data_IF_782631740612
#
_entry.id   IF_782631740612
#
_cell.length_a   1.000
_cell.length_b   1.000
_cell.length_c   1.000
_cell.angle_alpha   90.00
_cell.angle_beta   90.00
_cell.angle_gamma   90.00
#
_symmetry.space_group_name_H-M   'P 1'
#
loop_
_entity.id
_entity.type
_entity.pdbx_description
1 polymer ?
#
# COMPACT_ATOMS: atom_id res chain seq x y z
N UNK A 1 -6.19 -4.70 -11.50
CA UNK A 1 -6.63 -4.22 -11.15
C UNK A 1 -5.54 -3.56 -9.85
N UNK A 2 -5.98 -2.40 -9.71
CA UNK A 2 -4.86 -1.10 -8.17
C UNK A 2 -5.48 -1.49 -7.52
N UNK A 3 -4.72 -1.55 -6.44
CA UNK A 3 -5.42 -0.64 -4.60
C UNK A 3 -4.29 -0.13 -4.43
N UNK A 4 -4.80 1.29 -4.32
CA UNK A 4 -4.08 2.70 -3.57
C UNK A 4 -4.01 2.25 -2.04
N UNK A 5 -2.66 2.34 -1.38
CA UNK A 5 -2.37 2.51 0.02
C UNK A 5 -1.95 3.45 -0.04
N UNK A 6 -2.53 3.98 1.49
CA UNK A 6 -1.38 5.11 2.16
C UNK A 6 -1.32 4.95 3.98
N UNK A 7 0.23 5.21 3.68
CA UNK A 7 0.53 5.01 4.80
C UNK A 7 1.06 5.90 5.71
N UNK A 8 1.33 5.47 7.23
CA UNK A 8 2.21 6.86 8.18
C UNK A 8 3.47 7.38 7.13
N UNK A 9 3.64 8.32 7.78
CA UNK A 9 4.83 8.92 7.21
C UNK A 9 6.32 8.31 7.75
N UNK A 10 6.51 7.52 8.66
CA UNK A 10 7.33 6.77 9.73
C UNK A 10 7.35 5.35 8.60
N UNK A 11 6.56 4.75 8.49
CA UNK A 11 6.22 3.55 7.69
C UNK A 11 6.59 3.78 6.09
N UNK A 12 6.68 4.80 5.90
CA UNK A 12 6.75 5.09 4.52
C UNK A 12 7.98 5.01 3.91
N UNK A 13 8.45 6.10 4.68
CA UNK A 13 10.02 6.20 4.64
C UNK A 13 11.04 4.53 4.42
N UNK A 14 10.56 3.99 5.77
CA UNK A 14 11.14 2.53 5.66
C UNK A 14 10.89 1.46 4.69
N UNK A 15 9.81 1.60 4.31
CA UNK A 15 9.10 0.74 3.08
C UNK A 15 9.47 1.22 1.53
N UNK A 16 10.01 2.54 1.51
CA UNK A 16 10.40 3.12 0.31
C UNK A 16 11.77 2.07 0.12
N UNK A 17 12.54 2.44 1.22
CA UNK A 17 14.08 1.74 1.33
C UNK A 17 14.48 0.03 1.22
N UNK A 18 13.00 -0.23 0.87
CA UNK A 18 12.89 -2.01 1.64
C UNK A 18 13.28 -2.61 2.60
N UNK A 19 13.06 -1.36 3.87
CA UNK A 19 13.09 -2.22 5.61
C UNK A 19 11.89 -2.31 5.84
N UNK A 20 12.39 -3.26 6.40
CA UNK A 20 10.95 -4.55 7.17
C UNK A 20 11.56 -4.11 8.36
N UNK A 21 12.26 -3.31 9.26
CA UNK A 21 12.98 -3.57 10.57
C UNK A 21 12.27 -3.02 11.56
N UNK A 22 11.00 -2.73 11.61
CA UNK A 22 9.87 -1.97 12.63
C UNK A 22 8.29 -3.39 12.44
N UNK A 23 8.19 -3.85 13.79
CA UNK A 23 6.72 -4.00 13.56
C UNK A 23 5.59 -3.95 12.42
N UNK A 24 5.71 -2.83 12.20
CA UNK A 24 4.44 -2.38 11.38
C UNK A 24 4.56 -2.31 10.08
N UNK A 25 5.88 -2.01 9.46
CA UNK A 25 6.62 -2.44 8.00
C UNK A 25 7.05 -3.63 7.85
N UNK A 26 6.72 -4.09 8.81
CA UNK A 26 6.86 -6.00 8.83
C UNK A 26 6.07 -6.72 8.79
N UNK A 27 4.64 -6.01 9.76
CA UNK A 27 3.14 -6.56 9.62
C UNK A 27 2.50 -6.34 8.14
N UNK A 28 2.91 -5.29 7.16
CA UNK A 28 2.13 -4.89 5.82
C UNK A 28 3.14 -5.60 4.59
N UNK A 29 4.60 -6.16 4.70
CA UNK A 29 5.34 -7.31 4.35
C UNK A 29 4.45 -8.15 4.48
N UNK A 30 4.54 -8.92 6.00
CA UNK A 30 3.86 -10.37 6.06
C UNK A 30 2.25 -9.94 5.31
N UNK A 31 1.58 -9.54 5.43
CA UNK A 31 0.37 -9.45 4.93
C UNK A 31 0.34 -9.40 3.41
N UNK A 32 1.45 -8.76 2.54
CA UNK A 32 1.40 -8.86 1.20
C UNK A 32 2.18 -9.86 1.23
N UNK A 33 2.97 -11.12 1.48
CA UNK A 33 3.36 -12.03 1.31
C UNK A 33 2.52 -13.16 1.36
N UNK A 34 1.81 -12.91 2.55
CA UNK A 34 0.61 -14.03 2.69
C UNK A 34 -0.12 -13.73 1.29
N UNK A 35 -1.02 -12.74 0.78
CA UNK A 35 -1.71 -12.87 0.31
C UNK A 35 -1.24 -12.98 -1.47
N UNK A 36 0.07 -13.21 -1.30
CA UNK A 36 0.83 -12.98 -2.83
C UNK A 36 1.01 -11.98 -3.79
N UNK A 37 1.49 -10.78 -2.80
CA UNK A 37 0.77 -9.37 -3.58
C UNK A 37 2.18 -8.50 -3.38
N UNK A 38 3.10 -7.65 -4.36
CA UNK A 38 3.91 -6.98 -3.96
C UNK A 38 3.13 -5.65 -3.51
N UNK A 39 3.78 -5.20 -2.61
CA UNK A 39 3.40 -3.25 -2.52
C UNK A 39 5.02 -2.28 -2.83
N UNK A 40 4.40 -1.36 -3.99
CA UNK A 40 5.38 -0.69 -4.57
C UNK A 40 5.08 0.57 -4.24
N UNK A 41 5.96 1.61 -4.55
CA UNK A 41 5.65 3.12 -4.23
C UNK A 41 5.05 3.53 -5.15
N UNK A 42 3.66 4.45 -5.13
CA UNK A 42 3.78 4.91 -5.95
C UNK A 42 4.07 5.97 -6.79
N UNK A 43 5.03 6.75 -6.18
CA UNK A 43 5.48 8.00 -6.55
C UNK A 43 7.45 7.57 -6.33
N UNK A 44 8.12 6.61 -6.92
CA UNK A 44 9.31 5.99 -6.48
C UNK A 44 10.23 7.82 -6.43
N UNK A 45 10.24 8.12 -7.81
CA UNK A 45 11.22 9.34 -7.55
C UNK A 45 11.08 10.87 -6.93
N UNK A 46 9.64 10.86 -5.91
CA UNK A 46 9.58 11.96 -5.68
C UNK A 46 9.93 12.11 -4.28
N UNK A 47 10.46 13.18 -4.19
CA UNK A 47 10.53 13.58 -2.49
C UNK A 47 9.84 14.37 -1.33
N UNK A 48 8.52 14.73 -2.20
CA UNK A 48 7.93 15.31 -1.64
C UNK A 48 6.98 14.21 -0.85
N UNK A 49 7.08 14.91 0.97
CA UNK A 49 6.71 13.65 1.86
C UNK A 49 5.47 13.45 1.71
N UNK A 50 4.80 14.08 1.33
CA UNK A 50 2.88 13.64 1.27
C UNK A 50 2.64 12.99 0.13
N UNK A 51 3.73 13.16 -0.75
CA UNK A 51 3.29 12.02 -2.04
C UNK A 51 3.88 10.65 -1.96
N UNK A 52 4.99 10.49 -1.03
CA UNK A 52 6.02 9.51 -0.64
C UNK A 52 5.20 8.18 -0.01
N UNK A 53 4.42 8.43 0.84
CA UNK A 53 3.27 7.90 1.51
C UNK A 53 2.45 7.24 0.97
N UNK A 54 2.23 7.06 -0.68
CA UNK A 54 0.84 6.31 -1.13
C UNK A 54 2.09 5.19 -1.96
N UNK A 55 1.43 4.12 -1.83
CA UNK A 55 2.08 2.86 -2.36
C UNK A 55 0.57 2.22 -3.32
N UNK A 56 0.92 1.48 -4.42
CA UNK A 56 0.30 0.75 -4.96
C UNK A 56 0.00 -1.09 -5.02
N UNK A 57 -0.71 -1.60 -4.94
CA UNK A 57 -0.91 -3.26 -4.76
C UNK A 57 -1.56 -3.58 -6.39
N UNK A 58 -0.91 -4.51 -7.41
CA UNK A 58 -1.43 -5.03 -8.71
C UNK A 58 -2.50 -6.10 -7.79
N UNK A 59 -3.64 -6.11 -8.22
CA UNK A 59 -4.17 -7.56 -7.63
C UNK A 59 -4.88 -7.91 -9.26
N UNK A 60 -5.37 -9.42 -9.42
CA UNK A 60 -5.86 -9.98 -10.43
C UNK A 60 -7.22 -9.31 -10.40
N UNK A 61 -8.19 -9.39 -9.85
CA UNK A 61 -9.44 -9.18 -9.30
C UNK A 61 -10.24 -8.03 -8.36
N UNK A 62 -11.87 -8.18 -8.52
CA UNK A 62 -11.76 -7.12 -7.37
C UNK A 62 -12.16 -7.95 -6.00
N UNK A 63 -12.80 -8.98 -6.27
CA UNK A 63 -12.66 -9.51 -4.73
C UNK A 63 -11.02 -9.86 -4.02
N UNK A 64 -9.81 -10.22 -4.76
CA UNK A 64 -8.56 -9.92 -4.36
C UNK A 64 -8.34 -8.48 -3.88
N UNK A 65 -8.40 -7.58 -4.64
CA UNK A 65 -8.56 -6.28 -4.34
C UNK A 65 -9.09 -5.65 -2.68
N UNK A 66 -10.65 -6.67 -2.62
CA UNK A 66 -11.06 -6.32 -1.23
C UNK A 66 -10.54 -7.11 -0.40
N UNK A 67 -10.00 -8.55 -0.33
CA UNK A 67 -9.18 -8.73 0.26
C UNK A 67 -8.26 -8.34 1.45
N UNK A 68 -7.26 -7.86 -0.08
CA UNK A 68 -5.96 -7.31 0.31
C UNK A 68 -6.54 -5.74 1.25
N UNK A 69 -7.17 -4.76 0.75
CA UNK A 69 -7.83 -3.71 1.43
C UNK A 69 -8.31 -3.98 2.92
N UNK A 70 -9.13 -5.13 3.26
CA UNK A 70 -9.59 -5.48 4.17
C UNK A 70 -8.00 -6.07 5.63
N UNK A 71 -7.55 -6.82 4.82
CA UNK A 71 -5.96 -6.90 5.30
C UNK A 71 -5.20 -5.81 6.06
N UNK A 72 -4.94 -5.37 4.69
CA UNK A 72 -4.18 -3.79 5.36
C UNK A 72 -4.76 -2.92 6.27
N UNK A 73 -5.66 -2.47 5.73
CA UNK A 73 -6.67 -1.74 6.74
C UNK A 73 -6.44 -2.17 8.22
N UNK A 74 -6.24 -3.02 8.86
CA UNK A 74 -5.51 -3.92 9.89
C UNK A 74 -4.66 -3.38 10.79
N UNK A 75 -3.46 -3.19 9.90
CA UNK A 75 -2.34 -2.65 10.25
C UNK A 75 -2.24 -0.99 10.47
N UNK A 76 -1.93 -1.14 11.76
CA UNK A 76 -1.42 0.12 12.73
C UNK A 76 -1.09 1.12 11.69
N UNK A 77 -0.11 0.90 10.73
CA UNK A 77 0.39 2.01 10.07
C UNK A 77 -0.18 2.26 8.66
N UNK A 78 -1.18 1.74 8.32
CA UNK A 78 -2.15 1.92 7.25
C UNK A 78 -3.13 2.98 7.35
N UNK A 79 -2.93 4.41 6.91
CA UNK A 79 -4.21 5.50 7.35
C UNK A 79 -5.21 4.79 6.47
N UNK A 80 -4.94 4.37 4.84
CA UNK A 80 -6.55 4.31 4.05
C UNK A 80 -5.51 2.87 3.11
N UNK A 81 -6.89 2.44 2.69
CA UNK A 81 -6.53 1.34 1.56
C UNK A 81 -8.22 1.47 0.93
N UNK A 82 -7.82 1.52 -0.85
CA UNK A 82 -9.01 1.55 -1.67
C UNK A 82 -8.86 1.38 -2.99
N UNK A 83 -9.46 1.10 -3.46
CA UNK A 83 -9.64 0.98 -5.04
C UNK A 83 -10.05 2.12 -5.65
N UNK A 84 -9.24 3.10 -6.66
CA UNK A 84 -9.59 4.34 -7.43
C UNK A 84 -10.71 3.85 -8.29
N UNK A 85 -12.16 4.56 -8.09
CA UNK A 85 -12.79 4.32 -9.61
C UNK A 85 -12.35 4.45 -10.77
N UNK A 86 -12.59 3.89 -11.69
CA UNK A 86 -12.12 4.83 -12.96
C UNK A 86 -12.59 5.55 -13.03
N UNK A 87 -11.93 7.12 -13.68
CA UNK A 87 -12.03 8.22 -13.65
C UNK A 87 -13.20 8.03 -14.82
N UNK A 88 -14.81 8.65 -14.95
CA UNK A 88 -15.45 8.75 -16.05
C UNK A 88 -14.92 10.12 -16.06
N UNK A 89 -14.39 10.09 -17.19
CA UNK A 89 -14.30 11.09 -18.47
C UNK A 89 -15.95 12.06 -18.24
N UNK A 90 -15.94 13.49 -18.43
CA UNK A 90 -17.16 14.14 -18.52
C UNK A 90 -17.19 14.28 -19.95
#
# INVERSE_FOLDING_TARGET
MRVTVHVNQEAAVKLRKHQHNTPQTREIAEVADDLGVAIEPMHPDVDDPDLAQYFIVQVPDSTAAEEVIKRLRNCEAVESAYIKPPEAMP
#
